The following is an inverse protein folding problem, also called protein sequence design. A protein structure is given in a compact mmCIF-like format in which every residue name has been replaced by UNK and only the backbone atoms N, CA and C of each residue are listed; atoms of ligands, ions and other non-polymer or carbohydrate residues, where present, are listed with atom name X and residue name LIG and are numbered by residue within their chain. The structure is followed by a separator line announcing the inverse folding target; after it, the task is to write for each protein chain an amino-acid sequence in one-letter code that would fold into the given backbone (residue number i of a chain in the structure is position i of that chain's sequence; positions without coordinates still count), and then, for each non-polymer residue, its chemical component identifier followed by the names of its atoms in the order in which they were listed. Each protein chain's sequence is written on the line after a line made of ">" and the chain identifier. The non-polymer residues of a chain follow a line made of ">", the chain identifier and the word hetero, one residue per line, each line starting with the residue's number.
data_IF_094521067687
#
_entry.id   IF_094521067687
#
_cell.length_a   1.000
_cell.length_b   1.000
_cell.length_c   1.000
_cell.angle_alpha   90.00
_cell.angle_beta   90.00
_cell.angle_gamma   90.00
#
_symmetry.space_group_name_H-M   'P 1'
#
loop_
_entity.id
_entity.type
_entity.pdbx_description
1 polymer ?
#
# COMPACT_ATOMS: atom_id res chain seq x y z
N UNK A 1 7.85 -3.21 -9.53
CA UNK A 1 6.80 -3.25 -9.85
C UNK A 1 5.99 -2.70 -11.58
N UNK A 2 6.17 -1.44 -11.37
CA UNK A 2 5.71 -0.77 -12.96
C UNK A 2 6.14 -1.30 -13.72
N UNK A 3 8.15 -1.29 -13.79
CA UNK A 3 9.02 -2.06 -14.52
C UNK A 3 8.50 -3.38 -15.21
N UNK A 4 7.93 -4.13 -13.90
CA UNK A 4 8.20 -5.39 -14.02
C UNK A 4 6.49 -5.42 -15.21
N UNK A 5 5.73 -4.92 -14.65
CA UNK A 5 4.33 -5.06 -15.39
C UNK A 5 4.28 -5.11 -16.57
N UNK A 6 4.64 -3.52 -16.95
CA UNK A 6 4.88 -2.59 -17.91
C UNK A 6 4.80 -3.61 -19.32
N UNK A 7 5.93 -4.62 -19.49
CA UNK A 7 6.17 -5.58 -20.44
C UNK A 7 4.97 -6.60 -20.75
N UNK A 8 4.45 -7.44 -19.78
CA UNK A 8 3.53 -7.94 -20.29
C UNK A 8 2.22 -7.51 -20.23
N UNK A 9 2.11 -6.42 -19.37
CA UNK A 9 0.48 -5.87 -19.66
C UNK A 9 0.21 -4.89 -20.86
N UNK A 10 1.89 -4.21 -21.78
CA UNK A 10 1.84 -3.46 -22.97
C UNK A 10 1.72 -4.31 -23.58
N UNK A 11 1.90 -5.83 -23.94
CA UNK A 11 2.02 -6.86 -24.75
C UNK A 11 0.22 -7.14 -24.75
N UNK A 12 -0.22 -7.46 -23.74
CA UNK A 12 -1.16 -7.55 -23.75
C UNK A 12 -2.43 -7.16 -24.06
N UNK A 13 -2.23 -5.85 -23.89
CA UNK A 13 -3.02 -4.68 -24.69
C UNK A 13 -3.27 -4.68 -26.12
N UNK A 14 -1.79 -5.22 -26.93
CA UNK A 14 -2.05 -4.90 -28.45
C UNK A 14 -2.51 -6.13 -28.80
N UNK A 15 -2.59 -7.22 -27.87
CA UNK A 15 -2.88 -8.62 -28.42
C UNK A 15 -4.53 -8.26 -28.31
N UNK A 16 -4.97 -7.50 -27.29
CA UNK A 16 -6.40 -7.37 -27.17
C UNK A 16 -6.87 -6.58 -28.20
N UNK A 17 -6.18 -5.46 -28.67
CA UNK A 17 -6.28 -4.64 -29.51
C UNK A 17 -6.07 -5.28 -30.85
N UNK A 18 -5.83 -6.37 -31.67
CA UNK A 18 -5.60 -7.02 -32.56
C UNK A 18 -6.94 -8.25 -32.38
N UNK A 19 -7.39 -8.48 -31.01
CA UNK A 19 -8.42 -9.51 -31.12
C UNK A 19 -9.84 -8.75 -30.94
N UNK A 20 -9.77 -7.13 -30.91
CA UNK A 20 -11.25 -6.56 -31.04
C UNK A 20 -11.26 -6.72 -32.45
N UNK A 21 -10.24 -6.10 -33.41
CA UNK A 21 -9.94 -5.46 -34.42
C UNK A 21 -10.43 -7.10 -35.45
N UNK A 22 -9.90 -8.06 -34.88
CA UNK A 22 -10.75 -9.28 -35.46
C UNK A 22 -12.45 -9.63 -34.81
N UNK A 23 -12.87 -9.63 -33.87
CA UNK A 23 -14.49 -9.18 -33.82
C UNK A 23 -14.71 -8.32 -34.62
N UNK A 24 -14.47 -7.66 -34.79
CA UNK A 24 -15.08 -6.15 -35.53
C UNK A 24 -15.43 -6.74 -36.62
N UNK A 25 -14.22 -7.39 -37.10
CA UNK A 25 -14.56 -8.04 -38.61
C UNK A 25 -15.96 -8.72 -38.58
N UNK A 26 -15.54 -9.90 -37.20
CA UNK A 26 -16.48 -10.96 -37.45
C UNK A 26 -18.13 -10.08 -36.95
N UNK A 27 -18.50 -9.01 -36.46
CA UNK A 27 -19.26 -8.40 -36.26
C UNK A 27 -20.01 -7.74 -37.72
N UNK A 28 -19.43 -7.14 -38.42
CA UNK A 28 -19.19 -6.43 -39.82
C UNK A 28 -18.97 -7.25 -41.10
N UNK A 29 -18.53 -8.30 -41.54
CA UNK A 29 -18.77 -9.04 -42.62
C UNK A 29 -19.59 -9.74 -43.08
N UNK A 30 -19.13 -10.56 -44.40
CA UNK A 30 -20.14 -11.63 -44.95
C UNK A 30 -20.21 -12.22 -44.12
N UNK A 31 -21.14 -13.46 -43.93
CA UNK A 31 -20.91 -14.90 -43.20
C UNK A 31 -20.25 -15.92 -43.61
N UNK A 32 -20.07 -15.42 -45.14
CA UNK A 32 -18.78 -16.71 -46.05
C UNK A 32 -18.12 -16.32 -45.47
N UNK A 33 -17.02 -15.29 -45.41
CA UNK A 33 -15.66 -14.78 -44.98
C UNK A 33 -15.70 -15.35 -43.62
N UNK A 34 -16.77 -14.82 -42.28
CA UNK A 34 -16.66 -14.68 -41.42
C UNK A 34 -16.72 -16.27 -40.46
N UNK A 35 -16.75 -17.46 -41.29
CA UNK A 35 -16.49 -18.74 -40.31
C UNK A 35 -15.27 -19.55 -41.49
N UNK A 36 -14.81 -18.78 -42.26
CA UNK A 36 -13.63 -19.28 -42.66
C UNK A 36 -12.59 -19.73 -41.32
N UNK A 37 -12.25 -20.99 -41.63
CA UNK A 37 -11.21 -21.61 -41.08
C UNK A 37 -10.32 -20.85 -40.31
N UNK A 38 -9.66 -20.02 -41.33
CA UNK A 38 -8.54 -19.33 -41.22
C UNK A 38 -8.60 -17.93 -39.82
N UNK A 39 -10.10 -17.64 -40.18
CA UNK A 39 -10.19 -16.27 -39.42
C UNK A 39 -10.98 -16.48 -37.93
N UNK A 40 -11.09 -17.86 -37.66
CA UNK A 40 -11.16 -18.44 -36.31
C UNK A 40 -9.80 -18.80 -35.82
N UNK A 41 -8.97 -19.28 -36.67
CA UNK A 41 -7.75 -19.61 -35.74
C UNK A 41 -7.07 -18.30 -35.89
N UNK A 42 -7.50 -17.43 -36.17
CA UNK A 42 -6.88 -16.06 -36.06
C UNK A 42 -6.87 -15.18 -34.68
N UNK A 43 -8.78 -15.57 -34.71
CA UNK A 43 -9.14 -14.79 -33.46
C UNK A 43 -8.38 -15.68 -32.27
N UNK A 44 -8.49 -17.11 -32.37
CA UNK A 44 -7.54 -18.26 -31.37
C UNK A 44 -6.14 -17.58 -31.12
N UNK A 45 -5.88 -17.38 -31.69
CA UNK A 45 -4.19 -17.03 -31.80
C UNK A 45 -4.09 -15.74 -31.04
N UNK A 46 -5.06 -14.65 -31.18
CA UNK A 46 -5.03 -13.49 -30.44
C UNK A 46 -5.55 -13.47 -28.91
N UNK A 47 -7.05 -14.93 -28.90
CA UNK A 47 -7.05 -14.44 -27.40
C UNK A 47 -5.92 -15.70 -26.66
N UNK A 48 -5.36 -16.32 -27.18
CA UNK A 48 -4.07 -17.11 -26.81
C UNK A 48 -3.11 -16.35 -26.54
N UNK A 49 -2.70 -15.42 -27.15
CA UNK A 49 -2.02 -14.55 -26.81
C UNK A 49 -1.93 -13.60 -26.07
N UNK A 50 -3.24 -12.94 -25.77
CA UNK A 50 -3.83 -11.95 -25.33
C UNK A 50 -3.52 -12.83 -23.49
N UNK A 51 -4.54 -13.65 -23.32
CA UNK A 51 -4.43 -14.62 -21.97
C UNK A 51 -3.03 -15.01 -21.55
N UNK A 52 -1.70 -15.46 -22.48
CA UNK A 52 -0.43 -15.45 -21.67
C UNK A 52 0.09 -13.77 -21.39
N UNK A 53 0.16 -13.09 -22.00
CA UNK A 53 0.42 -12.08 -21.38
C UNK A 53 -0.42 -11.18 -20.14
N UNK A 54 -1.69 -11.14 -19.87
CA UNK A 54 -2.13 -10.86 -19.29
C UNK A 54 -2.26 -11.82 -17.87
N UNK A 55 -2.18 -13.36 -18.26
CA UNK A 55 -1.49 -14.31 -17.42
C UNK A 55 -0.55 -13.74 -16.60
N UNK A 56 0.25 -13.47 -17.43
CA UNK A 56 1.51 -13.18 -17.04
C UNK A 56 1.71 -11.71 -15.83
N UNK A 57 1.05 -11.02 -16.30
CA UNK A 57 0.31 -9.66 -15.35
C UNK A 57 0.17 -9.96 -14.44
N UNK A 58 -1.28 -10.96 -14.68
CA UNK A 58 -1.29 -11.02 -13.48
C UNK A 58 -0.58 -12.36 -12.16
N UNK A 59 0.65 -12.76 -12.89
CA UNK A 59 1.58 -13.21 -11.74
C UNK A 59 2.42 -12.39 -11.16
N UNK A 60 2.21 -11.50 -11.77
CA UNK A 60 3.55 -10.64 -11.10
C UNK A 60 2.82 -9.80 -10.27
N UNK A 61 1.14 -8.91 -10.95
CA UNK A 61 1.08 -8.27 -9.64
C UNK A 61 0.26 -8.97 -8.16
N UNK A 62 0.01 -10.32 -8.42
CA UNK A 62 -0.14 -11.10 -7.49
C UNK A 62 1.09 -11.68 -6.24
N UNK A 63 2.32 -11.47 -7.25
CA UNK A 63 3.62 -11.90 -6.13
C UNK A 63 3.85 -9.82 -5.46
N UNK A 64 3.83 -9.05 -5.99
CA UNK A 64 4.14 -7.45 -5.77
C UNK A 64 2.56 -7.52 -4.63
N UNK A 65 1.43 -7.64 -4.48
CA UNK A 65 0.55 -7.86 -3.80
C UNK A 65 1.29 -8.74 -2.63
N UNK A 66 1.56 -9.78 -2.58
CA UNK A 66 2.16 -10.72 -1.04
C UNK A 66 3.18 -9.89 -0.52
N UNK A 67 3.76 -9.43 -1.49
CA UNK A 67 4.93 -8.72 -0.76
C UNK A 67 4.76 -7.15 -0.13
N UNK A 68 3.62 -6.56 -0.29
CA UNK A 68 2.76 -5.50 -0.27
C UNK A 68 2.22 -5.78 1.30
N UNK A 69 1.48 -6.78 1.64
CA UNK A 69 0.59 -7.54 2.64
C UNK A 69 2.01 -7.96 3.62
N UNK A 70 2.90 -9.14 2.96
CA UNK A 70 4.36 -8.90 4.00
C UNK A 70 4.58 -7.71 5.01
N UNK A 71 4.67 -6.53 4.43
CA UNK A 71 5.11 -5.58 4.66
C UNK A 71 4.41 -4.43 5.20
N UNK A 72 3.33 -4.41 5.18
CA UNK A 72 1.74 -3.77 5.49
C UNK A 72 1.76 -4.57 7.18
N UNK A 73 2.02 -5.87 7.13
CA UNK A 73 1.94 -6.48 8.50
C UNK A 73 2.96 -5.87 9.63
N UNK A 74 4.16 -6.24 8.65
CA UNK A 74 5.79 -6.07 9.45
C UNK A 74 5.20 -4.67 10.06
N UNK A 75 5.05 -3.56 9.69
CA UNK A 75 5.04 -2.14 9.27
C UNK A 75 4.41 -1.86 10.48
N UNK A 76 2.90 -2.50 10.33
CA UNK A 76 1.48 -1.92 11.44
C UNK A 76 2.29 -2.73 13.15
N UNK A 77 3.28 -4.27 13.08
CA UNK A 77 3.82 -4.58 14.54
C UNK A 77 4.73 -3.68 14.75
N UNK A 78 5.16 -3.04 13.92
CA UNK A 78 6.61 -1.93 14.34
C UNK A 78 5.83 -0.78 14.86
N UNK A 79 4.47 -0.24 14.34
CA UNK A 79 3.65 1.05 15.03
C UNK A 79 3.32 0.44 15.82
N UNK A 80 2.71 -0.70 16.20
CA UNK A 80 2.58 -1.10 17.64
C UNK A 80 3.51 -1.01 18.72
N UNK A 81 4.55 -1.47 18.22
CA UNK A 81 5.84 -1.80 18.91
C UNK A 81 6.43 -0.17 19.61
N UNK A 82 6.35 0.61 18.78
CA UNK A 82 6.52 2.10 19.06
C UNK A 82 5.51 2.77 19.69
N UNK A 83 4.78 2.32 19.80
CA UNK A 83 3.55 2.62 20.48
C UNK A 83 3.17 2.23 22.01
N UNK A 84 3.45 1.22 22.35
CA UNK A 84 4.01 0.63 23.51
C UNK A 84 4.91 1.14 24.54
N UNK A 85 6.15 1.32 23.70
CA UNK A 85 7.46 1.78 23.51
C UNK A 85 7.01 3.22 24.23
N UNK A 86 6.71 4.46 23.35
CA UNK A 86 6.21 5.50 24.21
C UNK A 86 5.33 6.06 25.25
N UNK A 87 4.25 4.30 25.33
CA UNK A 87 3.42 4.62 26.78
C UNK A 87 4.31 4.66 27.89
N UNK A 88 5.17 3.57 27.78
CA UNK A 88 5.86 3.35 29.02
C UNK A 88 6.50 4.28 29.48
N UNK A 89 7.66 4.94 28.00
CA UNK A 89 8.48 5.97 28.56
C UNK A 89 7.94 7.53 28.76
N UNK A 90 6.53 7.71 28.78
CA UNK A 90 5.41 8.65 28.82
C UNK A 90 4.97 8.02 30.65
N UNK A 91 5.59 7.07 31.06
CA UNK A 91 4.65 6.58 32.12
C UNK A 91 5.54 7.03 33.20
N UNK A 92 6.85 6.39 32.56
CA UNK A 92 8.58 6.83 33.53
C UNK A 92 8.40 8.00 33.92
N UNK A 93 8.33 8.73 32.90
CA UNK A 93 8.51 10.16 32.91
C UNK A 93 7.62 10.88 33.96
N UNK A 94 6.49 10.54 33.68
CA UNK A 94 5.66 10.73 35.01
C UNK A 94 5.91 10.60 36.07
N UNK A 95 6.11 9.31 36.40
CA UNK A 95 6.93 8.44 37.93
C UNK A 95 8.48 9.77 38.12
N UNK A 96 9.06 10.41 37.19
CA UNK A 96 10.32 11.46 36.99
C UNK A 96 9.57 12.67 38.10
N UNK A 97 9.07 12.94 36.64
CA UNK A 97 8.27 14.10 37.84
C UNK A 97 7.51 14.54 39.06
N UNK A 98 7.01 13.06 39.47
CA UNK A 98 6.48 13.12 40.77
C UNK A 98 7.71 12.42 41.92
N UNK A 99 8.40 12.21 41.11
CA UNK A 99 10.13 11.95 42.45
C UNK A 99 10.41 13.18 42.64
N UNK A 100 11.07 13.68 40.97
CA UNK A 100 11.36 14.96 41.41
C UNK A 100 10.80 16.30 42.36
N UNK A 101 9.46 16.28 42.47
CA UNK A 101 8.50 17.23 42.86
C UNK A 101 8.32 16.89 44.80
N UNK A 102 8.61 15.55 44.78
CA UNK A 102 8.59 14.82 46.44
C UNK A 102 10.35 15.65 47.04
N UNK A 103 11.33 15.04 46.27
CA UNK A 103 12.37 15.39 46.65
C UNK A 103 12.77 17.23 46.91
N UNK A 104 12.20 17.82 45.63
CA UNK A 104 11.81 19.23 45.95
C UNK A 104 11.19 19.58 47.31
N UNK A 105 9.97 19.08 47.66
CA UNK A 105 10.00 19.18 48.83
C UNK A 105 10.31 18.97 50.46
N UNK A 106 10.72 17.78 49.85
CA UNK A 106 11.94 17.35 51.32
C UNK A 106 13.16 18.07 51.78
N UNK A 107 13.52 18.70 50.28
CA UNK A 107 14.29 19.69 50.25
C UNK A 107 14.35 21.53 51.22
N UNK A 108 13.23 21.80 50.78
CA UNK A 108 12.35 23.16 51.34
C UNK A 108 12.07 22.32 52.63
N UNK A 109 11.58 21.04 53.02
CA UNK A 109 10.85 21.38 54.64
C UNK A 109 12.68 20.97 55.12
N UNK A 110 13.34 20.56 54.91
CA UNK A 110 14.52 20.17 55.56
C UNK A 110 14.92 21.87 56.08
N UNK A 111 15.10 23.01 54.59
CA UNK A 111 15.70 24.21 55.08
C UNK A 111 14.83 24.56 56.08
N UNK A 112 13.01 24.42 55.74
CA UNK A 112 12.63 25.12 57.20
C UNK A 112 12.90 25.04 58.07
N UNK A 113 12.80 23.47 58.37
CA UNK A 113 13.17 23.21 59.93
C UNK A 113 14.66 23.16 60.58
N UNK A 114 14.97 23.86 59.13
CA UNK A 114 16.86 23.92 59.89
C UNK A 114 16.61 25.58 60.36
N UNK A 115 16.17 26.07 59.58
CA UNK A 115 15.71 28.18 59.65
C UNK A 115 15.19 28.17 61.04
N UNK A 116 14.25 27.14 61.59
CA UNK A 116 12.97 27.40 62.52
C UNK A 116 14.36 26.96 64.12
N UNK A 117 15.21 25.85 64.15
CA UNK A 117 15.52 25.50 65.02
C UNK A 117 17.32 26.00 65.10
N UNK A 118 17.70 27.68 64.43
CA UNK A 118 18.34 28.43 64.48
C UNK A 118 19.01 28.68 65.88
N UNK A 119 19.01 27.98 66.73
CA UNK A 119 19.57 28.79 68.30
C UNK A 119 21.15 27.61 68.37
N UNK A 120 21.48 26.77 67.43
CA UNK A 120 22.42 26.06 67.61
C UNK A 120 23.89 26.15 66.85
N UNK A 121 24.22 26.92 65.59
CA UNK A 121 25.01 26.93 64.58
C UNK A 121 24.63 25.46 63.45
N UNK A 122 25.48 26.21 62.29
CA UNK A 122 25.49 25.70 60.94
C UNK A 122 26.20 23.79 61.37
N UNK A 123 24.58 23.05 61.57
CA UNK A 123 25.40 21.42 61.88
C UNK A 123 25.53 21.46 60.48
N UNK A 124 26.92 20.59 60.33
CA UNK A 124 27.46 19.80 59.07
C UNK A 124 26.29 19.23 58.35
N UNK A 125 26.20 17.85 58.97
CA UNK A 125 25.15 17.02 58.64
C UNK A 125 23.46 17.60 57.69
N UNK A 126 23.51 18.33 58.57
CA UNK A 126 22.57 19.07 57.45
C UNK A 126 22.80 20.05 56.42
N UNK A 127 24.31 20.42 56.22
CA UNK A 127 24.59 20.62 54.60
C UNK A 127 24.79 19.54 53.98
N UNK A 128 25.27 18.65 54.16
CA UNK A 128 25.28 17.51 53.67
C UNK A 128 24.20 16.55 53.27
N UNK A 129 23.06 16.55 53.45
CA UNK A 129 21.50 16.18 53.64
C UNK A 129 21.39 17.13 52.31
N UNK A 130 21.20 18.08 52.42
CA UNK A 130 20.86 19.33 51.48
C UNK A 130 21.92 19.42 50.27
N UNK A 131 22.71 18.86 49.74
CA UNK A 131 23.72 18.87 48.81
C UNK A 131 23.22 17.53 48.24
N UNK A 132 23.02 16.18 48.77
CA UNK A 132 22.66 15.28 48.37
C UNK A 132 21.68 15.24 47.67
N UNK A 133 20.15 15.55 48.55
CA UNK A 133 19.27 15.91 47.82
C UNK A 133 19.30 16.67 46.72
N UNK A 134 20.03 17.98 46.42
CA UNK A 134 20.17 18.74 45.51
C UNK A 134 20.94 17.77 44.11
N UNK A 135 21.86 16.86 44.46
CA UNK A 135 22.40 16.21 43.21
C UNK A 135 21.42 15.21 43.03
N UNK A 136 20.79 14.36 44.21
CA UNK A 136 19.58 13.52 43.43
C UNK A 136 18.39 14.21 42.82
N UNK A 137 18.45 15.63 42.78
CA UNK A 137 17.46 16.45 41.85
C UNK A 137 17.75 16.57 40.63
N UNK A 138 19.33 17.09 40.54
CA UNK A 138 19.86 17.20 39.39
C UNK A 138 19.47 15.97 38.59
N UNK A 139 19.69 14.68 39.17
CA UNK A 139 19.93 13.36 38.21
C UNK A 139 18.48 13.09 38.06
N UNK A 140 17.63 13.34 38.52
CA UNK A 140 16.58 13.02 37.94
C UNK A 140 15.96 14.40 36.82
N UNK A 141 16.35 15.56 36.93
CA UNK A 141 16.09 16.25 36.11
C UNK A 141 17.06 16.13 34.87
N UNK A 142 17.73 15.45 34.83
CA UNK A 142 18.73 15.16 34.07
C UNK A 142 18.69 14.05 32.90
N UNK A 143 18.07 12.76 33.85
CA UNK A 143 16.92 11.68 33.29
C UNK A 143 15.19 12.02 32.57
N UNK A 144 14.93 13.06 33.04
CA UNK A 144 13.91 13.84 32.71
C UNK A 144 14.12 14.31 31.17
N UNK A 145 14.85 15.06 30.91
CA UNK A 145 15.46 15.98 29.77
C UNK A 145 15.30 15.08 28.50
N UNK A 146 16.72 13.78 29.33
CA UNK A 146 17.18 12.68 28.66
C UNK A 146 15.71 12.05 27.74
N UNK A 147 14.90 11.70 28.28
CA UNK A 147 13.76 10.65 28.45
C UNK A 147 12.58 11.71 27.35
N UNK A 148 12.47 12.73 27.51
CA UNK A 148 11.73 13.98 26.93
C UNK A 148 12.46 13.81 25.00
N UNK A 149 13.52 13.74 25.22
CA UNK A 149 14.28 13.91 23.86
C UNK A 149 14.05 12.27 23.67
N UNK A 150 14.37 11.65 24.07
CA UNK A 150 14.00 9.99 23.65
C UNK A 150 12.40 10.31 23.16
N UNK A 151 11.42 10.44 23.74
CA UNK A 151 9.51 10.78 23.80
C UNK A 151 9.64 10.98 22.35
N UNK A 152 9.93 12.57 21.95
CA UNK A 152 10.08 13.11 20.73
C UNK A 152 10.79 11.99 19.57
N UNK A 153 11.55 12.03 19.32
CA UNK A 153 12.44 11.17 18.28
C UNK A 153 11.70 9.88 18.14
N UNK A 154 11.19 8.95 19.07
CA UNK A 154 9.98 7.99 18.97
C UNK A 154 8.39 8.65 18.47
N UNK A 155 8.20 9.47 18.54
CA UNK A 155 6.90 10.29 17.86
C UNK A 155 7.72 10.29 16.31
N UNK A 156 8.36 11.38 16.53
CA UNK A 156 8.87 11.11 15.07
C UNK A 156 8.81 10.45 13.79
N UNK A 157 9.68 8.86 14.58
CA UNK A 157 9.41 7.91 13.88
C UNK A 157 8.12 7.27 13.58
N UNK A 158 7.27 7.05 14.79
CA UNK A 158 6.09 6.45 14.63
C UNK A 158 5.27 7.25 13.48
N UNK A 159 5.43 8.93 13.77
CA UNK A 159 4.63 9.51 12.12
C UNK A 159 5.59 9.11 11.20
N UNK A 160 6.60 8.97 10.99
CA UNK A 160 6.95 8.54 9.89
C UNK A 160 6.50 7.40 9.30
N UNK A 161 6.89 6.21 9.81
CA UNK A 161 6.33 4.99 9.81
C UNK A 161 4.47 4.96 9.66
N UNK A 162 3.50 5.66 10.45
CA UNK A 162 2.58 5.90 9.89
C UNK A 162 2.36 6.66 8.45
N UNK A 163 3.03 7.27 7.90
CA UNK A 163 3.13 7.74 6.26
C UNK A 163 3.42 6.52 5.30
N UNK A 164 4.20 5.89 5.86
CA UNK A 164 5.05 4.94 5.28
C UNK A 164 3.88 3.59 4.83
N UNK A 165 3.03 3.54 6.32
CA UNK A 165 1.92 2.34 5.98
C UNK A 165 0.77 3.10 5.23
N UNK A 166 0.57 3.82 5.27
CA UNK A 166 -0.42 4.72 4.22
C UNK A 166 -0.30 4.61 2.98
N UNK A 167 1.16 5.08 2.54
CA UNK A 167 1.44 5.17 1.18
C UNK A 167 1.40 3.50 0.67
N UNK A 168 2.26 2.45 1.62
CA UNK A 168 1.88 0.86 0.96
C UNK A 168 0.54 0.77 1.33
N UNK A 169 -0.31 1.39 1.59
CA UNK A 169 -1.96 0.82 1.59
C UNK A 169 -2.19 1.47 0.09
N UNK A 170 -2.09 2.54 -0.25
CA UNK A 170 -2.68 2.55 -1.05
C UNK A 170 -1.93 2.10 -2.26
N UNK A 171 -0.74 1.86 -2.66
CA UNK A 171 -0.21 1.04 -3.31
C UNK A 171 -0.68 -0.62 -3.24
N UNK A 172 -0.89 -1.01 -2.49
CA UNK A 172 -1.82 -2.46 -2.48
C UNK A 172 -2.81 -2.43 -2.91
N UNK A 173 -3.69 -1.38 -2.69
CA UNK A 173 -5.04 -1.01 -2.78
C UNK A 173 -4.69 -1.06 -4.19
N UNK A 174 -3.65 -0.64 -5.15
CA UNK A 174 -3.85 -0.28 -6.31
C UNK A 174 -3.22 -1.40 -7.15
N UNK A 175 -2.38 -2.30 -6.69
CA UNK A 175 -2.15 -3.86 -7.14
C UNK A 175 -2.80 -4.74 -7.06
N UNK A 176 -4.19 -4.99 -5.83
CA UNK A 176 -4.99 -5.18 -5.81
C UNK A 176 -5.95 -5.72 -7.11
N UNK A 177 -6.47 -4.44 -7.08
CA UNK A 177 -7.13 -3.46 -8.20
C UNK A 177 -7.03 -4.29 -9.75
N UNK A 178 -5.95 -3.44 -10.04
CA UNK A 178 -5.19 -3.86 -11.35
C UNK A 178 -5.22 -5.68 -10.97
N UNK A 179 -4.72 -6.07 -10.57
CA UNK A 179 -4.66 -7.78 -10.59
C UNK A 179 -6.17 -8.21 -10.76
N UNK A 180 -6.82 -7.79 -9.91
CA UNK A 180 -8.30 -8.28 -10.10
C UNK A 180 -9.17 -7.96 -11.45
N UNK A 181 -8.66 -6.50 -12.65
CA UNK A 181 -9.10 -6.52 -13.37
C UNK A 181 -8.53 -7.77 -14.19
N UNK A 182 -7.19 -7.75 -14.32
CA UNK A 182 -6.89 -8.50 -15.54
C UNK A 182 -6.91 -10.20 -15.09
N UNK A 183 -7.69 -10.62 -13.91
CA UNK A 183 -8.31 -12.25 -13.82
C UNK A 183 -9.41 -11.64 -14.28
N UNK A 184 -10.11 -11.35 -14.27
CA UNK A 184 -11.69 -11.09 -15.06
C UNK A 184 -10.87 -11.44 -16.44
N UNK A 185 -10.24 -10.24 -16.75
CA UNK A 185 -10.37 -10.53 -18.51
C UNK A 185 -9.55 -11.90 -18.55
N UNK A 186 -8.23 -12.37 -18.15
CA UNK A 186 -8.09 -13.91 -18.13
C UNK A 186 -8.89 -14.89 -18.08
N UNK A 187 -9.98 -14.68 -16.92
CA UNK A 187 -10.75 -15.77 -16.88
C UNK A 187 -12.25 -16.02 -17.83
N UNK A 188 -12.03 -14.75 -18.88
CA UNK A 188 -13.06 -14.94 -20.37
C UNK A 188 -12.27 -15.32 -21.19
N UNK A 189 -10.85 -14.53 -21.48
CA UNK A 189 -10.42 -15.11 -22.14
C UNK A 189 -10.01 -16.90 -22.61
N UNK A 190 -9.69 -17.43 -21.23
CA UNK A 190 -9.96 -18.77 -20.98
C UNK A 190 -11.36 -19.68 -21.44
N UNK A 191 -12.66 -19.07 -21.11
CA UNK A 191 -13.71 -19.57 -21.55
C UNK A 191 -13.68 -19.45 -22.98
N UNK A 192 -14.04 -18.08 -23.47
CA UNK A 192 -13.45 -17.97 -25.01
C UNK A 192 -12.61 -18.62 -26.15
N UNK A 193 -11.51 -18.86 -25.56
CA UNK A 193 -10.66 -19.97 -26.38
C UNK A 193 -11.03 -21.71 -26.24
N UNK A 194 -12.32 -22.44 -25.05
CA UNK A 194 -12.72 -23.35 -25.53
C UNK A 194 -14.00 -23.17 -26.33
N UNK A 195 -14.40 -22.35 -26.79
CA UNK A 195 -15.71 -21.70 -27.43
C UNK A 195 -15.53 -21.23 -29.19
N UNK A 196 -14.58 -20.74 -29.01
CA UNK A 196 -14.16 -19.99 -30.65
C UNK A 196 -14.71 -21.34 -32.11
N UNK A 197 -14.24 -22.43 -31.36
CA UNK A 197 -14.70 -23.44 -32.88
C UNK A 197 -16.27 -23.73 -32.81
N UNK A 198 -16.94 -23.53 -31.61
CA UNK A 198 -18.60 -23.62 -31.46
C UNK A 198 -19.54 -22.46 -32.25
N UNK A 199 -18.70 -21.31 -32.33
CA UNK A 199 -19.85 -19.93 -32.38
C UNK A 199 -19.64 -20.01 -34.32
N UNK A 200 -20.76 -20.16 -34.54
CA UNK A 200 -21.22 -20.53 -35.77
C UNK A 200 -22.32 -18.82 -36.47
N UNK A 201 -22.45 -18.55 -35.19
CA UNK A 201 -23.37 -17.23 -35.76
C UNK A 201 -22.96 -15.70 -35.17
N UNK A 202 -23.45 -14.39 -35.95
CA UNK A 202 -22.93 -12.97 -35.07
C UNK A 202 -23.40 -12.96 -33.82
N UNK A 203 -24.66 -13.59 -33.48
CA UNK A 203 -25.64 -12.91 -31.96
C UNK A 203 -24.76 -14.26 -30.82
N UNK A 204 -24.03 -15.50 -31.42
CA UNK A 204 -23.35 -16.57 -30.14
C UNK A 204 -22.40 -15.53 -30.54
N UNK A 205 -21.50 -14.95 -31.11
CA UNK A 205 -20.37 -14.30 -30.91
C UNK A 205 -20.12 -13.07 -29.70
N UNK A 206 -21.46 -12.05 -30.44
CA UNK A 206 -21.79 -11.17 -29.08
C UNK A 206 -21.79 -11.41 -27.77
N UNK A 207 -22.87 -12.68 -27.73
CA UNK A 207 -23.34 -13.06 -26.14
C UNK A 207 -21.89 -13.79 -25.71
N UNK A 208 -20.84 -14.48 -25.97
CA UNK A 208 -19.80 -15.11 -25.38
C UNK A 208 -18.73 -13.90 -25.23
N UNK A 209 -18.69 -12.91 -26.18
CA UNK A 209 -17.67 -11.96 -25.93
C UNK A 209 -18.17 -10.70 -24.88
N UNK A 210 -19.23 -10.81 -24.53
CA UNK A 210 -20.02 -9.14 -23.55
C UNK A 210 -19.13 -9.35 -22.40
N UNK A 211 -18.94 -10.20 -21.58
CA UNK A 211 -18.42 -10.52 -20.52
C UNK A 211 -16.38 -10.06 -19.80
N UNK A 212 -16.36 -10.29 -21.96
CA UNK A 212 -14.88 -9.74 -21.75
C UNK A 212 -14.72 -8.68 -22.24
N UNK A 213 -15.80 -8.00 -23.02
CA UNK A 213 -16.02 -6.24 -22.98
C UNK A 213 -16.12 -5.61 -21.85
N UNK A 214 -17.03 -6.08 -21.38
CA UNK A 214 -17.21 -5.38 -19.98
C UNK A 214 -15.99 -5.58 -18.96
N UNK A 215 -15.51 -6.49 -18.80
CA UNK A 215 -14.26 -6.44 -18.24
C UNK A 215 -12.78 -5.70 -18.70
N UNK A 216 -12.81 -5.19 -19.93
CA UNK A 216 -11.88 -4.63 -20.31
C UNK A 216 -12.06 -3.02 -20.32
N UNK A 217 -13.97 -2.84 -20.31
CA UNK A 217 -14.73 -1.12 -20.02
C UNK A 217 -13.79 -0.93 -18.56
N UNK A 218 -14.10 -1.72 -17.91
CA UNK A 218 -13.66 -2.02 -16.29
C UNK A 218 -12.19 -1.51 -16.29
N UNK A 219 -11.31 -2.21 -16.89
CA UNK A 219 -9.97 -2.12 -16.80
C UNK A 219 -9.74 -0.82 -17.25
N UNK A 220 -10.15 -0.06 -18.72
CA UNK A 220 -10.24 1.29 -19.45
C UNK A 220 -10.20 2.39 -18.54
N UNK A 221 -11.80 2.20 -17.55
CA UNK A 221 -12.18 2.92 -16.55
C UNK A 221 -11.39 3.04 -15.36
N UNK A 222 -10.78 1.88 -15.32
CA UNK A 222 -9.54 2.13 -13.57
C UNK A 222 -8.37 2.65 -14.26
N UNK A 223 -7.84 2.80 -15.71
CA UNK A 223 -6.91 3.29 -16.01
C UNK A 223 -6.89 4.62 -16.17
N UNK A 224 -8.09 5.27 -16.37
CA UNK A 224 -8.43 6.61 -16.80
C UNK A 224 -8.35 7.05 -15.45
N UNK A 225 -8.85 6.57 -14.25
CA UNK A 225 -8.91 7.50 -13.46
C UNK A 225 -7.82 7.37 -12.72
N UNK A 226 -6.31 6.76 -13.42
CA UNK A 226 -4.90 7.02 -12.97
C UNK A 226 -3.95 7.42 -13.68
N UNK A 227 -4.32 8.54 -14.89
CA UNK A 227 -3.14 9.41 -15.53
C UNK A 227 -1.91 9.09 -15.53
N UNK A 228 -1.52 9.05 -14.26
CA UNK A 228 -0.01 8.76 -14.34
C UNK A 228 0.02 6.68 -14.36
N UNK A 229 -0.66 6.31 -13.89
CA UNK A 229 -0.66 5.02 -14.80
C UNK A 229 -1.06 4.57 -15.80
N UNK A 230 -1.68 5.03 -16.52
CA UNK A 230 -2.09 5.03 -17.82
C UNK A 230 -0.57 5.17 -18.80
N UNK A 231 0.23 6.39 -18.27
CA UNK A 231 1.62 6.58 -19.01
C UNK A 231 2.59 5.62 -18.53
N UNK A 232 2.67 5.11 -17.39
CA UNK A 232 3.42 4.58 -17.17
C UNK A 232 3.41 2.98 -17.17
N UNK A 233 2.42 2.44 -17.41
CA UNK A 233 2.32 0.80 -17.70
C UNK A 233 1.54 1.07 -19.90
N UNK A 234 0.84 1.39 -19.91
CA UNK A 234 0.42 1.16 -21.24
C UNK A 234 0.41 2.42 -22.03
N UNK A 235 0.07 1.60 -23.98
CA UNK A 235 -0.04 2.96 -24.65
C UNK A 235 -1.27 3.43 -24.95
N UNK A 236 -1.44 4.95 -24.11
CA UNK A 236 -2.57 5.77 -24.64
C UNK A 236 -3.02 5.30 -25.64
N UNK A 237 -2.30 5.48 -26.88
CA UNK A 237 -3.27 5.69 -28.02
C UNK A 237 -3.95 4.16 -28.55
N UNK A 238 -3.57 2.47 -27.91
CA UNK A 238 -3.85 1.73 -27.73
C UNK A 238 -5.70 1.64 -26.76
N UNK A 239 -5.22 2.34 -25.74
CA UNK A 239 -6.90 1.58 -24.68
C UNK A 239 -7.46 3.04 -25.49
N UNK A 240 -6.59 4.56 -25.94
CA UNK A 240 -8.14 5.46 -26.36
C UNK A 240 -8.66 4.46 -27.92
N UNK A 241 -7.62 3.34 -29.02
CA UNK A 241 -8.37 2.76 -29.77
C UNK A 241 -9.30 1.90 -29.41
N UNK A 242 -8.81 0.87 -28.52
CA UNK A 242 -9.86 -0.22 -27.82
C UNK A 242 -11.51 0.87 -27.57
N UNK A 243 -10.85 2.31 -26.65
CA UNK A 243 -12.33 2.65 -26.30
C UNK A 243 -13.17 2.81 -27.08
N UNK A 244 -12.49 4.00 -28.44
CA UNK A 244 -13.45 4.73 -29.50
C UNK A 244 -14.30 3.69 -30.50
N UNK A 245 -13.42 2.36 -30.54
CA UNK A 245 -13.77 1.26 -31.31
C UNK A 245 -15.04 0.65 -30.76
N UNK A 246 -14.77 0.34 -29.76
CA UNK A 246 -16.13 -0.87 -29.08
C UNK A 246 -16.60 -0.39 -27.65
N UNK A 247 -16.58 0.77 -27.48
CA UNK A 247 -17.43 1.66 -26.20
C UNK A 247 -17.80 2.64 -26.10
#
# INVERSE_FOLDING_TARGET
>A
MVLEIRPSFSEGLKYLETLFDLFHLTLTGTESELYAPSNQEEIRLAIDQTHVSFSETGRITAKHQSLYDEKLISLTHQISALEIKINQQENELGQLKQEEGKKQVESAKLVMKNIFSFRKGINKEFVAKILAIKERVKEIVDRHNSMVASISDLKSNLTSSRLELNRLRDESSFIGSLGSKIRSITTFLAMLQGKVHVMFNTQQWRYEFEPLLLSIDDLITFLQSRENLMTSLADKHIVEKIKSKYF
#
